data_IF_300346747592
#
_entry.id   IF_300346747592
#
_cell.length_a   1.000
_cell.length_b   1.000
_cell.length_c   1.000
_cell.angle_alpha   90.00
_cell.angle_beta   90.00
_cell.angle_gamma   90.00
#
_symmetry.space_group_name_H-M   'P 1'
#
loop_
_entity.id
_entity.type
_entity.pdbx_description
1 polymer ?
#
# COMPACT_ATOMS: atom_id res chain seq x y z
N UNK A 1 -8.86 -5.28 -0.34
CA UNK A 1 -7.47 -5.23 -0.28
C UNK A 1 -7.08 -3.90 -0.23
N UNK A 2 -5.77 -3.57 0.24
CA UNK A 2 -5.61 -2.35 0.49
C UNK A 2 -4.01 -2.57 0.11
N UNK A 3 -3.34 -0.92 -0.02
CA UNK A 3 -1.68 -0.74 -0.04
C UNK A 3 -1.45 0.52 0.34
N UNK A 4 -0.04 0.65 -0.12
CA UNK A 4 0.31 2.39 0.15
C UNK A 4 -0.13 2.61 1.67
N UNK A 5 0.19 2.53 2.72
CA UNK A 5 -0.54 2.97 4.14
C UNK A 5 0.47 4.24 4.11
N UNK A 6 1.67 4.23 4.19
CA UNK A 6 2.39 5.16 4.03
C UNK A 6 2.87 5.82 5.68
N UNK A 7 2.45 4.92 7.24
CA UNK A 7 2.28 5.39 8.49
C UNK A 7 1.19 6.25 8.64
N UNK A 8 0.11 6.37 7.50
CA UNK A 8 -0.95 7.19 7.61
C UNK A 8 -2.27 6.15 8.37
N UNK A 9 -2.41 5.87 10.12
CA UNK A 9 -3.22 5.70 10.48
C UNK A 9 -4.93 6.44 10.64
N UNK A 10 -4.43 7.57 10.44
CA UNK A 10 -6.13 7.97 9.92
C UNK A 10 -6.83 7.39 8.95
N UNK A 11 -5.90 7.52 7.69
CA UNK A 11 -6.59 6.69 5.89
C UNK A 11 -6.95 5.18 6.85
N UNK A 12 -5.81 4.54 6.76
CA UNK A 12 -5.97 3.15 7.60
C UNK A 12 -7.50 3.19 8.40
N UNK A 13 -7.96 4.06 9.54
CA UNK A 13 -8.53 3.50 9.83
C UNK A 13 -10.07 3.61 9.74
N UNK A 14 -10.09 4.94 8.77
CA UNK A 14 -10.94 5.52 7.91
C UNK A 14 -11.67 4.02 6.82
N UNK A 15 -10.81 3.44 6.35
CA UNK A 15 -11.02 2.64 5.30
C UNK A 15 -11.45 1.29 6.16
N UNK A 16 -10.45 0.60 7.49
CA UNK A 16 -10.89 -0.30 8.17
C UNK A 16 -12.30 0.30 8.90
N UNK A 17 -12.74 1.12 9.06
CA UNK A 17 -14.72 1.57 9.55
C UNK A 17 -15.61 1.21 8.53
N UNK A 18 -15.35 0.81 6.77
CA UNK A 18 -16.25 0.97 5.98
C UNK A 18 -16.06 -0.58 5.40
N UNK A 19 -15.01 -1.44 6.28
CA UNK A 19 -14.86 -2.58 6.20
C UNK A 19 -15.76 -3.51 7.05
N UNK A 20 -17.30 -3.68 6.34
CA UNK A 20 -18.18 -4.71 7.13
C UNK A 20 -17.74 -5.74 6.46
N UNK A 21 -18.20 -7.33 7.58
CA UNK A 21 -18.01 -8.87 6.60
C UNK A 21 -16.99 -9.02 5.77
N UNK A 22 -15.76 -8.47 5.96
CA UNK A 22 -15.16 -8.98 5.20
C UNK A 22 -14.31 -10.51 5.97
N UNK A 23 -13.97 -11.25 5.27
CA UNK A 23 -13.50 -12.65 5.91
C UNK A 23 -11.54 -12.26 5.70
N UNK A 24 -11.33 -10.97 5.20
CA UNK A 24 -9.59 -11.50 5.05
C UNK A 24 -9.09 -9.80 4.68
N UNK A 25 -8.35 -9.48 4.91
CA UNK A 25 -7.59 -7.73 4.64
C UNK A 25 -6.02 -8.40 3.85
N UNK A 26 -5.84 -7.93 2.65
CA UNK A 26 -4.95 -8.14 2.10
C UNK A 26 -4.24 -6.66 1.73
N UNK A 27 -2.51 -6.88 2.19
CA UNK A 27 -1.70 -5.48 1.80
C UNK A 27 -0.69 -5.33 0.85
N UNK A 28 -0.90 -4.71 0.01
CA UNK A 28 0.17 -5.03 -1.36
C UNK A 28 1.45 -4.15 -0.88
N UNK A 29 1.77 -3.84 0.64
CA UNK A 29 2.87 -3.08 0.99
C UNK A 29 3.09 -1.89 1.30
N UNK A 30 3.97 -1.05 1.46
CA UNK A 30 4.23 -0.03 1.86
C UNK A 30 3.16 0.87 2.89
N UNK A 31 3.31 -0.74 4.05
CA UNK A 31 2.92 -0.27 5.55
C UNK A 31 3.68 1.32 6.21
N UNK A 32 5.01 1.54 6.15
CA UNK A 32 5.59 2.39 6.27
C UNK A 32 6.10 3.73 5.30
N UNK A 33 6.58 4.51 5.69
CA UNK A 33 6.96 5.69 4.93
C UNK A 33 7.07 7.17 5.32
N UNK A 34 6.02 7.75 4.74
CA UNK A 34 6.23 9.13 4.64
C UNK A 34 5.75 10.05 6.33
N UNK A 35 4.82 8.75 7.01
CA UNK A 35 4.30 9.77 8.22
C UNK A 35 4.55 8.87 9.24
N UNK A 36 4.24 9.72 9.87
CA UNK A 36 4.84 9.01 11.31
C UNK A 36 4.29 8.18 12.29
N UNK A 37 3.10 7.71 11.69
CA UNK A 37 2.14 6.83 13.28
C UNK A 37 2.45 5.03 12.87
N UNK A 38 3.71 4.78 12.22
CA UNK A 38 4.12 3.35 11.76
C UNK A 38 3.59 2.85 12.85
N UNK A 39 4.07 2.88 14.28
CA UNK A 39 3.81 2.14 15.38
C UNK A 39 2.28 1.52 15.29
N UNK A 40 1.47 2.24 15.01
CA UNK A 40 0.17 2.51 15.35
C UNK A 40 -0.58 1.85 14.20
N UNK A 41 -0.22 1.91 12.84
CA UNK A 41 -0.57 1.69 11.68
C UNK A 41 -0.06 -0.05 11.76
N UNK A 42 0.96 -0.72 12.07
CA UNK A 42 1.75 -1.88 12.18
C UNK A 42 1.27 -2.66 13.49
N UNK A 43 0.98 -1.80 14.30
CA UNK A 43 -0.09 -2.44 15.46
C UNK A 43 -1.46 -3.01 15.23
N UNK A 44 -2.15 -1.89 14.36
CA UNK A 44 -3.24 -2.18 13.51
C UNK A 44 -3.54 -3.33 12.97
N UNK A 45 -2.28 -4.22 12.02
CA UNK A 45 -1.97 -4.58 11.15
C UNK A 45 -1.86 -6.11 11.98
N UNK A 46 -1.35 -6.28 12.78
CA UNK A 46 -1.61 -7.35 13.63
C UNK A 46 -2.88 -7.64 13.77
N UNK A 47 -3.02 -6.60 15.08
CA UNK A 47 -4.70 -7.09 15.82
C UNK A 47 -5.84 -7.19 14.23
N UNK A 48 -5.63 -7.13 13.25
CA UNK A 48 -6.62 -7.36 12.32
C UNK A 48 -5.97 -8.33 11.68
N UNK A 49 -5.08 -9.62 11.45
CA UNK A 49 -4.37 -10.28 10.87
C UNK A 49 -4.32 -10.13 9.51
N UNK A 50 -3.80 -8.63 8.99
CA UNK A 50 -3.43 -8.34 7.70
C UNK A 50 -2.27 -9.45 7.19
N UNK A 51 -2.56 -9.89 5.95
CA UNK A 51 -2.00 -10.68 5.20
C UNK A 51 -1.04 -9.67 4.51
N UNK A 52 0.07 -9.48 4.53
CA UNK A 52 1.10 -8.08 4.03
C UNK A 52 2.67 -8.83 3.12
N UNK A 53 2.64 -8.06 2.60
CA UNK A 53 4.27 -8.17 1.65
C UNK A 53 4.49 -6.97 2.10
N UNK A 54 6.04 -6.53 1.61
CA UNK A 54 6.68 -5.67 1.89
C UNK A 54 6.60 -4.51 0.58
N UNK A 55 6.89 -2.86 0.88
CA UNK A 55 6.66 -2.06 -0.07
C UNK A 55 8.91 -1.73 -0.09
N UNK A 56 8.62 -1.14 -1.20
CA UNK A 56 9.84 -0.02 -1.33
C UNK A 56 10.51 0.45 -0.22
N UNK A 57 9.22 1.11 0.64
CA UNK A 57 9.65 2.38 1.40
C UNK A 57 9.71 1.03 2.72
N UNK A 58 9.10 -0.14 3.02
CA UNK A 58 9.26 -0.84 4.11
C UNK A 58 10.94 -1.45 4.12
N UNK A 59 11.46 -1.88 2.68
CA UNK A 59 12.91 -1.65 2.70
C UNK A 59 13.68 -0.99 2.86
N UNK A 60 13.30 0.51 2.35
CA UNK A 60 14.39 1.59 2.40
C UNK A 60 14.84 1.86 4.52
N UNK A 61 13.25 1.20 4.91
CA UNK A 61 13.31 1.17 6.53
C UNK A 61 14.63 0.06 7.20
N UNK A 62 14.15 -1.13 6.65
CA UNK A 62 14.91 -2.12 6.78
C UNK A 62 16.71 -2.13 6.41
N UNK A 63 16.51 -1.12 5.53
CA UNK A 63 18.20 -1.09 4.68
C UNK A 63 18.67 0.43 5.45
N UNK A 64 17.82 1.12 6.29
CA UNK A 64 18.51 2.27 7.36
C UNK A 64 18.47 3.24 6.40
N UNK A 65 18.64 3.50 5.05
CA UNK A 65 18.60 4.62 3.87
C UNK A 65 17.98 4.28 2.77
N UNK A 66 17.35 5.30 1.64
CA UNK A 66 16.94 4.96 0.46
C UNK A 66 18.14 5.19 -0.02
N UNK A 67 18.15 4.92 -1.50
CA UNK A 67 18.77 4.65 -2.61
C UNK A 67 19.30 6.35 -2.69
N UNK A 68 20.04 6.50 -3.34
CA UNK A 68 20.92 7.92 -3.86
C UNK A 68 20.19 9.04 -4.51
N UNK A 69 19.64 8.37 -5.44
CA UNK A 69 18.50 9.13 -6.81
C UNK A 69 17.13 9.46 -6.05
N UNK A 70 17.01 8.83 -4.89
CA UNK A 70 15.47 9.60 -4.53
C UNK A 70 15.54 10.13 -3.90
N UNK A 71 14.80 11.35 -3.78
CA UNK A 71 13.89 12.80 -3.22
C UNK A 71 14.21 12.65 -1.35
N UNK A 72 14.55 14.02 -0.82
CA UNK A 72 15.01 14.17 0.06
C UNK A 72 13.70 14.28 1.34
N UNK A 73 12.59 13.88 0.59
CA UNK A 73 11.39 13.34 1.38
C UNK A 73 11.84 12.61 1.56
N UNK A 74 11.73 11.08 0.50
CA UNK A 74 11.78 9.83 1.12
C UNK A 74 13.38 9.77 2.32
N UNK A 75 14.05 10.11 1.40
CA UNK A 75 15.60 10.16 2.90
C UNK A 75 15.44 10.39 4.01
N UNK A 76 14.37 11.89 4.30
CA UNK A 76 14.05 12.25 5.39
C UNK A 76 13.34 11.17 6.12
N UNK A 77 12.09 10.99 5.31
CA UNK A 77 11.00 10.04 5.49
C UNK A 77 11.86 8.58 6.36
N UNK A 78 13.03 8.41 5.96
CA UNK A 78 13.78 7.22 6.19
C UNK A 78 14.36 7.30 7.88
N UNK A 79 15.15 8.85 7.82
CA UNK A 79 15.82 9.19 8.92
C UNK A 79 14.53 8.86 10.14
N UNK A 80 13.14 9.87 9.95
CA UNK A 80 12.53 9.56 10.78
C UNK A 80 11.68 8.30 11.02
N UNK A 81 11.78 7.37 10.41
CA UNK A 81 10.88 6.26 10.57
C UNK A 81 12.04 5.20 11.71
N UNK A 82 13.05 5.97 11.43
CA UNK A 82 14.55 4.83 12.42
C UNK A 82 14.12 5.47 13.59
N UNK A 83 14.10 6.50 13.95
CA UNK A 83 13.75 6.99 15.18
C UNK A 83 12.58 6.63 16.15
N UNK A 84 11.40 6.34 15.17
CA UNK A 84 10.05 6.34 15.88
C UNK A 84 9.70 4.98 15.79
N UNK A 85 10.05 4.14 15.23
CA UNK A 85 9.84 2.64 14.81
C UNK A 85 10.22 2.21 16.74
N UNK A 86 9.61 0.71 17.01
CA UNK A 86 9.55 0.17 17.69
C UNK A 86 10.46 -1.61 17.45
N UNK A 87 11.36 -1.59 18.25
CA UNK A 87 12.32 -2.94 17.95
C UNK A 87 11.41 -3.80 17.94
N UNK A 88 9.90 -3.89 18.30
CA UNK A 88 9.02 -5.36 18.14
C UNK A 88 8.43 -5.27 16.37
N UNK A 89 7.95 -3.54 16.14
CA UNK A 89 7.10 -3.73 14.99
C UNK A 89 8.55 -3.24 13.94
N UNK A 90 10.14 -3.15 13.83
CA UNK A 90 10.84 -3.06 13.13
C UNK A 90 10.84 -4.66 12.84
N UNK A 91 11.12 -5.64 13.67
CA UNK A 91 11.22 -7.72 13.27
C UNK A 91 10.09 -7.43 12.76
N UNK A 92 8.49 -6.79 13.09
CA UNK A 92 7.31 -7.20 12.21
C UNK A 92 7.52 -6.81 10.49
N UNK A 93 7.98 -5.12 9.98
CA UNK A 93 8.19 -5.28 8.99
C UNK A 93 9.54 -6.21 8.02
N UNK A 94 10.42 -6.26 8.89
CA UNK A 94 12.10 -7.10 8.31
C UNK A 94 11.73 -8.40 8.13
N UNK A 95 10.42 -9.10 8.66
CA UNK A 95 9.93 -10.76 8.65
C UNK A 95 8.96 -10.88 7.46
N UNK A 96 8.47 -9.54 6.76
CA UNK A 96 7.33 -9.49 5.97
C UNK A 96 8.17 -10.16 4.55
N UNK A 97 7.22 -11.34 3.92
CA UNK A 97 8.28 -11.44 2.38
C UNK A 97 8.05 -10.18 1.69
N UNK A 98 8.71 -10.26 0.43
CA UNK A 98 8.96 -9.41 -0.82
C UNK A 98 7.43 -9.78 -1.59
N UNK A 99 7.52 -10.55 -1.62
CA UNK A 99 5.82 -11.61 -2.39
C UNK A 99 5.32 -12.68 -1.50
N UNK A 100 3.95 -12.85 -2.06
CA UNK A 100 3.03 -14.09 -2.02
C UNK A 100 2.68 -14.67 -3.00
N UNK A 101 2.65 -16.49 -3.27
CA UNK A 101 1.97 -16.81 -4.00
C UNK A 101 0.92 -17.53 -2.59
N UNK A 102 -0.24 -17.42 -2.81
CA UNK A 102 -1.40 -18.00 -1.88
C UNK A 102 -2.18 -18.23 -2.77
N UNK A 103 -3.34 -19.21 -1.92
CA UNK A 103 -4.54 -19.63 -2.89
C UNK A 103 -5.64 -18.98 -2.06
N UNK A 104 -6.62 -18.35 -2.34
CA UNK A 104 -8.01 -18.14 -1.73
C UNK A 104 -8.65 -18.91 -2.60
N UNK A 105 -9.46 -18.89 -2.28
CA UNK A 105 -11.22 -20.14 -3.18
C UNK A 105 -10.61 -20.44 -4.09
N UNK A 106 -9.67 -21.24 -4.07
CA UNK A 106 -9.06 -22.07 -5.66
C UNK A 106 -8.73 -21.33 -6.65
N UNK A 107 -8.17 -19.90 -6.05
CA UNK A 107 -7.84 -18.94 -6.71
C UNK A 107 -6.03 -18.65 -6.55
N UNK A 108 -5.35 -19.00 -7.69
CA UNK A 108 -3.81 -18.57 -7.21
C UNK A 108 -3.65 -17.40 -6.74
N UNK A 109 -3.50 -16.30 -6.04
CA UNK A 109 -3.19 -15.12 -6.07
C UNK A 109 -1.48 -14.72 -5.91
N UNK A 110 -1.33 -13.88 -6.85
CA UNK A 110 0.27 -13.41 -6.30
C UNK A 110 -0.16 -12.11 -6.04
N UNK A 111 1.05 -11.54 -4.71
CA UNK A 111 0.35 -10.13 -3.98
C UNK A 111 2.28 -10.02 -4.31
N UNK A 112 2.33 -8.36 -4.75
CA UNK A 112 3.41 -7.87 -4.76
C UNK A 112 3.35 -6.42 -4.95
N UNK A 113 4.50 -6.06 -4.49
CA UNK A 113 4.28 -4.47 -4.58
C UNK A 113 4.43 -3.96 -5.70
N UNK A 114 5.52 -3.77 -6.20
CA UNK A 114 5.85 -3.22 -7.73
C UNK A 114 4.98 -4.47 -8.58
N UNK A 115 6.21 -5.23 -9.16
CA UNK A 115 5.72 -6.17 -10.22
C UNK A 115 6.42 -7.67 -10.23
N UNK A 116 5.64 -8.21 -10.83
CA UNK A 116 5.90 -9.63 -11.10
C UNK A 116 7.28 -9.61 -10.96
N UNK A 117 8.04 -8.97 -11.88
CA UNK A 117 9.35 -9.15 -12.66
C UNK A 117 10.15 -7.91 -11.22
N UNK A 118 10.02 -7.55 -10.97
CA UNK A 118 10.53 -6.28 -9.85
C UNK A 118 9.91 -5.63 -8.81
N UNK A 119 10.13 -6.54 -7.80
CA UNK A 119 9.04 -6.64 -6.51
C UNK A 119 9.01 -5.03 -6.27
N UNK A 120 9.93 -4.30 -6.24
CA UNK A 120 9.78 -2.80 -5.25
C UNK A 120 9.97 -1.66 -6.78
N UNK A 121 10.51 -1.65 -7.63
CA UNK A 121 10.47 -0.32 -8.12
C UNK A 121 10.11 -0.33 -9.57
N UNK A 122 9.36 -1.65 -10.45
CA UNK A 122 8.20 -1.27 -11.38
C UNK A 122 7.09 -0.95 -11.35
N UNK A 123 6.69 0.20 -11.83
CA UNK A 123 5.16 0.68 -11.82
C UNK A 123 4.05 0.34 -12.89
N UNK A 124 3.18 -0.14 -12.38
CA UNK A 124 2.08 -0.43 -13.16
C UNK A 124 0.96 0.37 -12.77
N UNK A 125 1.17 1.49 -13.88
CA UNK A 125 -0.21 2.45 -14.00
C UNK A 125 -1.62 1.84 -14.94
N UNK A 126 -2.42 2.45 -14.69
CA UNK A 126 -3.75 2.39 -15.51
C UNK A 126 -2.87 2.24 -17.06
N UNK A 127 -2.13 2.70 -17.37
CA UNK A 127 -1.87 2.93 -19.26
C UNK A 127 -0.48 2.04 -19.84
N UNK A 128 -0.30 1.39 -18.17
CA UNK A 128 0.62 0.18 -18.32
C UNK A 128 1.07 -0.34 -20.10
N UNK A 129 2.23 -0.04 -20.81
CA UNK A 129 2.26 -0.43 -21.99
C UNK A 129 2.26 -1.90 -22.62
N UNK A 130 2.69 -2.06 -21.46
CA UNK A 130 2.89 -3.97 -21.14
C UNK A 130 2.05 -4.62 -20.36
N UNK A 131 1.02 -4.71 -20.62
CA UNK A 131 0.35 -5.71 -19.64
C UNK A 131 0.18 -6.95 -19.96
N UNK A 132 -0.11 -7.15 -21.90
CA UNK A 132 0.30 -8.64 -22.15
C UNK A 132 1.28 -9.14 -21.60
N UNK A 133 2.32 -9.10 -21.04
CA UNK A 133 3.00 -9.82 -20.09
C UNK A 133 2.59 -11.00 -19.08
N UNK A 134 1.57 -9.84 -18.48
CA UNK A 134 1.09 -10.68 -17.64
C UNK A 134 0.24 -12.10 -17.60
N UNK A 135 -0.27 -11.98 -19.03
CA UNK A 135 -0.98 -13.66 -19.77
C UNK A 135 -0.05 -14.95 -19.53
N UNK A 136 1.66 -14.41 -18.83
CA UNK A 136 2.01 -15.61 -19.17
C UNK A 136 2.70 -15.89 -17.84
N UNK A 137 1.68 -15.25 -17.08
CA UNK A 137 1.70 -15.89 -15.05
C UNK A 137 0.84 -16.51 -15.06
N UNK A 138 1.24 -17.93 -14.32
CA UNK A 138 0.55 -19.06 -14.22
C UNK A 138 -0.04 -18.50 -12.73
N UNK A 139 -1.05 -17.70 -12.49
CA UNK A 139 -1.83 -17.20 -11.13
C UNK A 139 -3.34 -16.39 -12.19
N UNK A 140 -3.99 -16.21 -11.02
CA UNK A 140 -5.52 -16.21 -11.67
C UNK A 140 -5.91 -14.19 -11.29
N UNK A 141 -5.23 -14.33 -10.39
CA UNK A 141 -5.22 -12.57 -9.83
C UNK A 141 -3.59 -11.96 -9.49
N UNK A 142 -3.77 -11.12 -9.42
CA UNK A 142 -2.14 -10.68 -9.60
C UNK A 142 -2.51 -9.08 -8.79
N UNK A 143 -2.13 -9.09 -7.35
CA UNK A 143 -2.28 -7.40 -6.36
C UNK A 143 -1.22 -7.15 -6.23
N UNK A 144 -1.52 -5.77 -6.58
CA UNK A 144 -0.08 -4.65 -6.51
C UNK A 144 -0.51 -3.49 -5.95
N UNK A 145 0.64 -2.70 -5.38
CA UNK A 145 0.84 -1.37 -5.04
C UNK A 145 1.44 -0.54 -5.81
N UNK A 146 1.95 0.32 -4.97
CA UNK A 146 3.20 1.70 -5.43
C UNK A 146 2.91 3.26 -6.41
N UNK A 147 1.94 2.53 -7.06
CA UNK A 147 1.54 3.70 -8.18
C UNK A 147 0.80 4.96 -7.40
N UNK A 148 -0.20 4.06 -5.95
CA UNK A 148 -1.09 4.93 -6.01
C UNK A 148 -2.23 4.87 -6.36
N UNK A 149 -2.08 4.42 -7.97
CA UNK A 149 -3.38 4.93 -8.62
C UNK A 149 -4.06 3.51 -8.69
N UNK A 150 -5.64 3.44 -8.60
CA UNK A 150 -6.21 2.53 -8.34
C UNK A 150 -6.38 1.93 -10.01
N UNK A 151 -6.32 0.40 -10.01
CA UNK A 151 -6.42 -0.70 -10.92
C UNK A 151 -7.02 -1.56 -10.93
N UNK A 152 -7.99 -1.95 -11.61
CA UNK A 152 -9.03 -3.27 -12.19
C UNK A 152 -8.87 -3.63 -13.66
N UNK A 153 -7.87 -4.48 -14.33
CA UNK A 153 -7.70 -4.74 -15.82
C UNK A 153 -8.07 -6.65 -15.70
N UNK A 154 -8.15 -6.68 -16.35
CA UNK A 154 -8.52 -8.51 -16.85
C UNK A 154 -7.09 -8.38 -18.12
N UNK A 155 -6.36 -9.50 -18.41
CA UNK A 155 -5.77 -9.55 -19.47
C UNK A 155 -5.66 -11.31 -19.68
N UNK A 156 -6.43 -11.79 -20.50
CA UNK A 156 -6.77 -13.29 -20.53
C UNK A 156 -7.43 -13.85 -19.59
N UNK A 157 -6.60 -14.52 -18.94
CA UNK A 157 -7.22 -15.46 -17.67
C UNK A 157 -6.64 -14.66 -16.21
N UNK A 158 -5.74 -13.81 -16.23
CA UNK A 158 -5.39 -13.27 -15.18
C UNK A 158 -5.95 -11.39 -14.96
N UNK A 159 -6.32 -11.52 -13.60
CA UNK A 159 -7.09 -10.31 -13.26
C UNK A 159 -6.04 -9.48 -12.36
N UNK A 160 -5.32 -8.10 -12.74
CA UNK A 160 -4.54 -7.48 -12.49
C UNK A 160 -5.68 -6.50 -10.94
N UNK A 161 -5.22 -6.27 -10.20
CA UNK A 161 -5.54 -5.32 -9.36
C UNK A 161 -4.85 -4.35 -8.31
N UNK A 162 -4.90 -3.13 -8.32
CA UNK A 162 -4.25 -2.14 -7.49
C UNK A 162 -5.24 -1.66 -6.63
N UNK A 163 -5.12 -1.18 -5.30
CA UNK A 163 -6.37 -0.89 -4.56
C UNK A 163 -6.49 0.27 -4.75
N UNK A 164 -5.01 1.00 -5.07
CA UNK A 164 -4.65 2.51 -4.98
C UNK A 164 -3.92 2.78 -3.66
N UNK A 165 -4.06 3.66 -2.98
CA UNK A 165 -3.51 4.10 -1.90
C UNK A 165 -4.39 4.28 -0.56
N UNK A 166 -4.57 3.91 0.50
CA UNK A 166 -5.34 4.17 1.74
C UNK A 166 -4.69 5.03 2.83
N UNK A 167 -3.21 5.45 2.33
CA UNK A 167 -2.56 6.48 3.01
C UNK A 167 -2.20 7.79 2.17
N UNK A 168 -1.63 7.90 1.50
CA UNK A 168 -1.32 8.78 0.30
C UNK A 168 -1.98 8.39 -0.91
N UNK A 169 -3.39 8.84 -1.34
CA UNK A 169 -3.88 9.21 -2.76
C UNK A 169 -3.39 9.98 -3.93
N UNK A 170 -3.18 9.98 -5.29
CA UNK A 170 -2.45 10.19 -6.22
C UNK A 170 -3.39 10.86 -7.29
N UNK A 171 -4.45 10.12 -7.25
CA UNK A 171 -5.13 10.54 -8.71
C UNK A 171 -6.83 11.27 -8.09
N UNK A 172 -6.80 11.24 -6.93
CA UNK A 172 -8.23 11.98 -5.95
C UNK A 172 -7.70 11.94 -4.66
N UNK A 173 -8.05 13.16 -4.01
CA UNK A 173 -8.32 13.28 -2.65
C UNK A 173 -9.31 12.50 -1.40
N UNK A 174 -9.25 11.33 -2.12
CA UNK A 174 -10.00 9.82 -1.89
C UNK A 174 -9.27 8.83 -1.51
N UNK A 175 -9.37 8.13 0.32
CA UNK A 175 -8.79 7.17 0.01
C UNK A 175 -9.06 6.09 -0.94
N UNK A 176 -8.06 5.06 -1.04
CA UNK A 176 -9.12 4.25 -2.30
C UNK A 176 -8.38 2.81 -1.58
N UNK A 177 -9.81 1.85 -1.05
CA UNK A 177 -9.14 0.32 -1.62
C UNK A 177 -10.22 -0.56 -2.37
N UNK A 178 -9.86 -1.75 -2.92
CA UNK A 178 -10.47 -2.66 -2.93
C UNK A 178 -11.43 -4.15 -2.05
N UNK A 179 -13.08 -4.37 -2.85
CA UNK A 179 -13.36 -5.44 -2.25
C UNK A 179 -13.11 -6.13 -3.57
N UNK A 180 -12.89 -7.49 -2.85
CA UNK A 180 -12.73 -8.46 -3.65
C UNK A 180 -13.66 -9.62 -3.58
N UNK A 181 -14.92 -9.82 -3.61
CA UNK A 181 -15.80 -10.96 -3.76
C UNK A 181 -15.50 -12.53 -4.39
N UNK A 182 -14.65 -13.53 -3.68
CA UNK A 182 -13.95 -14.44 -4.39
C UNK A 182 -14.98 -15.39 -4.71
N UNK A 183 -16.26 -15.69 -4.06
CA UNK A 183 -17.60 -16.56 -4.73
C UNK A 183 -17.95 -16.13 -5.96
N UNK A 184 -18.27 -14.60 -6.84
CA UNK A 184 -18.46 -14.08 -7.66
C UNK A 184 -17.40 -13.68 -8.39
N UNK A 185 -15.86 -13.32 -8.41
CA UNK A 185 -14.97 -12.63 -9.21
C UNK A 185 -14.91 -11.63 -9.04
N UNK A 186 -15.81 -10.60 -8.70
CA UNK A 186 -15.76 -9.18 -8.40
C UNK A 186 -15.20 -8.72 -7.87
N UNK A 187 -14.39 -7.63 -8.21
CA UNK A 187 -13.52 -6.67 -7.74
C UNK A 187 -14.46 -5.11 -7.93
N UNK A 188 -14.17 -4.37 -6.88
CA UNK A 188 -15.03 -3.38 -6.59
C UNK A 188 -14.11 -2.10 -6.24
N UNK A 189 -13.63 -1.46 -6.74
CA UNK A 189 -13.37 -0.20 -5.99
C UNK A 189 -13.88 0.81 -5.38
N UNK A 190 -13.29 0.98 -4.38
CA UNK A 190 -13.63 1.97 -3.05
C UNK A 190 -13.79 3.08 -3.03
N UNK A 191 -13.73 4.12 -2.98
CA UNK A 191 -13.23 6.00 -2.04
C UNK A 191 -14.07 6.37 -1.46
N UNK A 192 -13.31 7.02 -0.27
CA UNK A 192 -13.60 7.61 0.82
C UNK A 192 -13.05 8.60 1.29
N UNK A 193 -14.13 9.24 1.69
CA UNK A 193 -13.57 10.97 2.03
C UNK A 193 -13.34 10.69 3.80
N UNK A 194 -12.41 11.73 3.73
CA UNK A 194 -11.66 11.82 5.40
C UNK A 194 -10.52 12.55 5.43
N UNK A 195 -10.61 13.00 6.97
CA UNK A 195 -10.42 13.92 7.25
C UNK A 195 -8.70 14.39 7.43
N UNK A 196 -8.44 14.67 6.08
CA UNK A 196 -7.28 15.56 5.52
C UNK A 196 -6.64 16.59 6.39
N UNK A 197 -7.45 17.54 6.94
CA UNK A 197 -6.82 18.83 7.69
C UNK A 197 -6.75 18.42 9.36
N UNK A 198 -7.33 17.34 9.49
CA UNK A 198 -6.81 16.62 11.10
C UNK A 198 -5.76 15.77 11.48
N UNK A 199 -5.78 15.00 10.20
CA UNK A 199 -4.57 14.56 9.81
C UNK A 199 -3.30 15.14 9.79
N UNK A 200 -2.80 16.06 8.61
CA UNK A 200 -1.64 16.91 8.77
C UNK A 200 -1.71 17.95 9.80
N UNK A 201 -2.61 18.34 10.60
CA UNK A 201 -2.26 18.60 11.99
C UNK A 201 -1.33 17.65 12.75
N UNK A 202 -2.04 16.96 12.74
CA UNK A 202 -1.04 15.78 13.73
C UNK A 202 0.20 15.25 13.37
N UNK A 203 0.12 15.53 12.17
CA UNK A 203 1.86 14.73 11.70
C UNK A 203 2.51 15.85 11.52
N UNK A 204 2.18 17.35 11.47
CA UNK A 204 2.39 18.42 11.48
C UNK A 204 3.84 18.56 13.46
N UNK A 205 2.69 18.31 14.13
CA UNK A 205 2.82 18.27 15.17
C UNK A 205 4.22 17.59 15.65
N UNK A 206 4.43 16.03 15.00
CA UNK A 206 5.48 15.21 14.75
C UNK A 206 6.50 15.40 13.90
N UNK A 207 6.71 16.32 13.01
CA UNK A 207 7.88 16.54 12.64
C UNK A 207 7.41 16.57 10.76
N UNK A 208 6.80 16.39 10.34
CA UNK A 208 6.44 15.90 8.65
C UNK A 208 6.49 16.99 8.25
N UNK A 209 7.41 17.10 7.65
CA UNK A 209 7.13 18.45 6.20
C UNK A 209 6.15 18.64 5.56
N UNK A 210 6.13 20.32 5.28
CA UNK A 210 4.72 20.95 4.35
C UNK A 210 4.98 20.05 3.34
N UNK A 211 6.14 19.90 2.67
CA UNK A 211 6.08 19.59 1.01
C UNK A 211 5.00 17.89 0.76
N UNK A 212 5.30 17.39 2.04
CA UNK A 212 5.02 15.75 2.05
C UNK A 212 3.31 16.14 1.82
N UNK A 213 2.75 16.98 2.26
CA UNK A 213 1.28 17.27 1.85
C UNK A 213 1.09 18.18 0.34
N UNK A 214 1.71 18.58 0.21
CA UNK A 214 1.59 19.23 -1.29
C UNK A 214 0.36 17.95 -2.39
N UNK A 215 1.00 17.15 -2.01
CA UNK A 215 0.42 15.39 -2.87
C UNK A 215 -1.24 15.46 -2.59
N UNK A 216 -1.76 16.33 -1.72
CA UNK A 216 -3.27 16.33 -0.86
C UNK A 216 -3.92 17.71 -1.80
N UNK A 217 -3.10 18.48 -2.03
CA UNK A 217 -3.71 19.60 -2.59
C UNK A 217 -3.50 20.11 -4.54
N UNK A 218 -2.83 19.03 -4.97
CA UNK A 218 -2.83 18.88 -6.43
C UNK A 218 -4.16 18.09 -7.03
N UNK A 219 -4.89 17.57 -6.31
CA UNK A 219 -5.90 16.62 -6.81
C UNK A 219 -7.12 17.07 -5.85
N UNK A 220 -7.71 17.71 -6.68
CA UNK A 220 -9.15 18.37 -6.33
C UNK A 220 -10.33 17.49 -6.92
#
# INVERSE_FOLDING_TARGET
IISDIHGNIHGLKTVLSDLTGVDKIICAGDITGFYPFINEVINTFKKNNVISVKGNHDQYLIDGKAQEDKSDEIKNSVERMKKLISEQNFSYIKNLPEFLNITIDNKKVLIVHGSPWNHFEERIYPDYPSFDRFKELDVDVVILGHTHYPLIKKIGNVTIVNPGSCGQPRDKNLLSYTIWDTKTDFFENRRLIWDIEGFIKEAKLMGVEDSLFEVFKRIQ
#
